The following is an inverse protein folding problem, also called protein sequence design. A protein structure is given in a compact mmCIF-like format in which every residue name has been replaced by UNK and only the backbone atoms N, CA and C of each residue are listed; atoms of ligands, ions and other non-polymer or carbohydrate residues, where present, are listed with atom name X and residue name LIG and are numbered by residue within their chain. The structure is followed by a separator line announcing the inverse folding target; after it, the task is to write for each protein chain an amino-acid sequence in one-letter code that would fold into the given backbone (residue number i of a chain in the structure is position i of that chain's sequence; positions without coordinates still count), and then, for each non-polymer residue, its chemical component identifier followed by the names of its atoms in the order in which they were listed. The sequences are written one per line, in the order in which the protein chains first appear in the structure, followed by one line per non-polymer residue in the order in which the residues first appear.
data_IF_758534014398
#
_entry.id   IF_758534014398
#
_cell.length_a   1.000
_cell.length_b   1.000
_cell.length_c   1.000
_cell.angle_alpha   90.00
_cell.angle_beta   90.00
_cell.angle_gamma   90.00
#
_symmetry.space_group_name_H-M   'P 1'
#
loop_
_entity.id
_entity.type
_entity.pdbx_description
1 polymer ?
#
# COMPACT_ATOMS: atom_id res chain seq x y z
N UNK A 1 4.56 -11.32 -9.90
CA UNK A 1 5.65 -12.07 -9.83
C UNK A 1 6.65 -10.79 -10.13
N UNK A 2 6.16 -9.82 -10.22
CA UNK A 2 7.00 -8.79 -10.48
C UNK A 2 7.40 -8.03 -9.19
N UNK A 3 6.41 -7.67 -8.18
CA UNK A 3 6.90 -7.45 -7.28
C UNK A 3 8.29 -8.69 -6.02
N UNK A 4 7.82 -9.81 -6.10
CA UNK A 4 8.53 -10.70 -5.63
C UNK A 4 10.08 -10.65 -6.39
N UNK A 5 9.94 -10.00 -7.55
CA UNK A 5 11.70 -10.09 -8.21
C UNK A 5 11.92 -8.66 -7.85
N UNK A 6 11.25 -7.98 -7.86
CA UNK A 6 11.89 -6.31 -7.11
C UNK A 6 12.26 -6.88 -6.02
N UNK A 7 11.82 -7.29 -5.29
CA UNK A 7 11.77 -7.40 -3.63
C UNK A 7 13.70 -7.90 -3.66
N UNK A 8 13.76 -8.99 -4.58
CA UNK A 8 14.96 -9.92 -4.89
C UNK A 8 15.89 -9.12 -5.46
N UNK A 9 15.76 -8.24 -6.48
CA UNK A 9 17.11 -6.95 -6.79
C UNK A 9 17.33 -5.82 -5.94
N UNK A 10 16.02 -4.90 -5.54
CA UNK A 10 16.56 -3.81 -4.89
C UNK A 10 16.86 -4.21 -3.00
N UNK A 11 16.42 -5.28 -2.49
CA UNK A 11 16.13 -5.77 -1.12
C UNK A 11 14.74 -5.23 -0.42
N UNK A 12 13.82 -6.00 0.25
CA UNK A 12 12.52 -5.74 0.70
C UNK A 12 12.18 -4.42 1.06
N UNK A 13 13.10 -3.72 2.28
CA UNK A 13 12.94 -2.39 2.62
C UNK A 13 12.68 -1.55 1.98
N UNK A 14 13.31 -1.54 0.42
CA UNK A 14 13.68 -0.49 -0.15
C UNK A 14 12.66 -0.07 -1.07
N UNK A 15 12.73 -1.56 -1.63
CA UNK A 15 11.31 -1.67 -2.87
C UNK A 15 10.10 -1.27 -1.90
N UNK A 16 9.86 -1.74 -0.89
CA UNK A 16 8.50 -1.10 -0.45
C UNK A 16 8.29 0.31 -0.07
N UNK A 17 9.68 0.53 0.37
CA UNK A 17 9.80 2.26 0.38
C UNK A 17 9.33 3.08 -0.85
N UNK A 18 9.97 2.44 -2.00
CA UNK A 18 10.18 3.48 -3.17
C UNK A 18 9.36 2.83 -3.92
N UNK A 19 8.12 1.68 -3.67
CA UNK A 19 6.74 1.64 -4.07
C UNK A 19 5.57 2.82 -3.23
N UNK A 20 6.19 2.91 -2.28
CA UNK A 20 4.99 3.70 -1.30
C UNK A 20 5.30 5.39 -1.66
N UNK A 21 6.58 5.25 -1.81
CA UNK A 21 6.72 7.25 -1.92
C UNK A 21 5.83 6.93 -4.12
N UNK A 22 6.64 6.35 -4.56
CA UNK A 22 5.53 6.37 -6.17
C UNK A 22 4.00 6.20 -6.10
N UNK A 23 3.72 5.29 -5.52
CA UNK A 23 2.12 5.47 -5.17
C UNK A 23 1.42 7.33 -4.27
N UNK A 24 2.23 7.29 -3.61
CA UNK A 24 1.78 8.62 -2.77
C UNK A 24 2.17 9.97 -3.85
N UNK A 25 2.81 9.80 -4.50
CA UNK A 25 2.93 10.80 -5.19
C UNK A 25 2.29 10.72 -6.68
N UNK A 26 1.75 9.45 -7.38
CA UNK A 26 0.43 9.16 -8.27
C UNK A 26 -0.34 9.83 -7.48
N UNK A 27 -0.66 9.28 -6.26
CA UNK A 27 -2.13 9.29 -6.04
C UNK A 27 -2.38 10.72 -6.10
N UNK A 28 -1.22 11.87 -5.56
CA UNK A 28 -1.47 13.33 -4.79
C UNK A 28 -1.33 13.87 -5.98
N UNK A 29 -0.73 13.73 -7.29
CA UNK A 29 -0.73 14.13 -8.27
C UNK A 29 -2.09 13.40 -9.11
N UNK A 30 -2.83 12.78 -9.11
CA UNK A 30 -3.90 12.07 -10.16
C UNK A 30 -4.99 13.13 -9.14
N UNK A 31 -5.13 13.42 -7.89
CA UNK A 31 -6.40 13.97 -6.85
C UNK A 31 -6.32 15.28 -7.02
N UNK A 32 -4.71 15.87 -7.15
CA UNK A 32 -4.96 17.34 -7.04
C UNK A 32 -5.06 17.80 -8.40
N UNK A 33 -4.52 17.37 -9.66
CA UNK A 33 -4.14 17.96 -10.86
C UNK A 33 -5.38 17.34 -11.92
N UNK A 34 -6.14 15.89 -11.68
CA UNK A 34 -7.05 15.31 -13.07
C UNK A 34 -8.45 15.75 -12.48
N UNK A 35 -9.08 15.72 -13.16
CA UNK A 35 -10.74 15.21 -13.12
C UNK A 35 -11.04 13.85 -14.36
N UNK A 36 -11.73 13.24 -13.40
CA UNK A 36 -12.57 11.79 -14.29
C UNK A 36 -12.41 12.51 -15.61
N UNK A 37 -12.51 12.11 -16.95
CA UNK A 37 -12.35 12.83 -18.27
C UNK A 37 -11.36 13.47 -18.86
N UNK A 38 -10.67 14.01 -18.15
CA UNK A 38 -9.47 14.63 -18.71
C UNK A 38 -8.05 13.75 -19.28
N UNK A 39 -7.68 13.93 -20.29
CA UNK A 39 -6.85 13.40 -21.04
C UNK A 39 -5.60 13.42 -19.82
N UNK A 40 -5.05 11.54 -19.58
CA UNK A 40 -3.88 11.53 -18.98
C UNK A 40 -4.60 11.29 -17.83
N UNK A 41 -5.48 11.13 -17.24
CA UNK A 41 -6.62 10.72 -16.12
C UNK A 41 -6.32 9.01 -16.13
N UNK A 42 -6.56 8.94 -17.10
CA UNK A 42 -6.08 6.53 -17.41
C UNK A 42 -4.85 6.48 -17.20
N UNK A 43 -4.50 7.40 -17.32
CA UNK A 43 -2.81 6.89 -17.58
C UNK A 43 -2.36 6.96 -16.19
N UNK A 44 -2.34 8.01 -15.52
CA UNK A 44 -2.17 7.94 -14.01
C UNK A 44 -2.53 7.29 -12.90
N UNK A 45 -4.19 6.87 -13.35
CA UNK A 45 -4.77 6.38 -12.56
C UNK A 45 -4.39 4.45 -12.89
N UNK A 46 -3.61 4.22 -14.43
CA UNK A 46 -3.28 3.04 -14.50
C UNK A 46 -1.84 3.01 -13.64
N UNK A 47 -1.28 4.11 -13.55
CA UNK A 47 -0.22 4.18 -13.06
C UNK A 47 0.05 3.78 -11.80
N UNK A 48 -0.67 4.06 -11.09
CA UNK A 48 -1.40 4.18 -9.09
C UNK A 48 -1.66 2.24 -9.08
N UNK A 49 -2.17 2.05 -10.05
CA UNK A 49 -3.24 0.64 -9.41
C UNK A 49 -1.90 -0.19 -10.06
N UNK A 50 -0.96 0.13 -10.81
CA UNK A 50 0.09 -1.22 -11.16
C UNK A 50 1.19 -1.42 -9.92
N UNK A 51 1.20 0.45 -9.56
CA UNK A 51 1.99 0.51 -8.04
C UNK A 51 1.54 -0.02 -6.76
N UNK A 52 0.19 0.21 -6.99
CA UNK A 52 -0.74 -0.96 -5.71
C UNK A 52 -0.50 -1.81 -5.81
N UNK A 53 -0.68 -2.62 -6.91
CA UNK A 53 -0.73 -3.95 -7.54
C UNK A 53 0.85 -4.52 -7.18
N UNK A 54 1.87 -4.13 -6.76
CA UNK A 54 3.05 -4.67 -6.65
C UNK A 54 2.83 -4.96 -5.30
N UNK A 55 2.28 -4.20 -4.12
CA UNK A 55 2.26 -4.82 -2.86
C UNK A 55 1.29 -6.12 -2.36
N UNK A 56 0.62 -6.41 -3.35
CA UNK A 56 -0.08 -7.95 -3.10
C UNK A 56 0.53 -8.36 -3.65
N UNK A 57 1.81 -8.55 -4.73
CA UNK A 57 2.81 -9.22 -4.89
C UNK A 57 3.87 -9.29 -3.99
N UNK A 58 3.84 -8.55 -3.44
CA UNK A 58 4.98 -8.41 -2.49
C UNK A 58 4.97 -8.69 -1.02
N UNK A 59 3.37 -8.56 -0.56
CA UNK A 59 3.26 -8.37 0.78
C UNK A 59 2.91 -10.07 1.74
N UNK A 60 2.47 -10.76 0.69
CA UNK A 60 2.67 -12.20 0.96
C UNK A 60 3.80 -13.03 0.96
N UNK A 61 4.77 -12.43 0.60
CA UNK A 61 6.57 -12.66 0.49
C UNK A 61 6.58 -12.17 2.22
N UNK A 62 6.94 -10.77 2.30
CA UNK A 62 7.17 -10.69 3.37
C UNK A 62 6.99 -10.63 4.83
N UNK A 63 5.13 -10.58 4.57
CA UNK A 63 4.75 -11.08 6.13
C UNK A 63 5.28 -12.36 6.78
N UNK A 64 5.43 -13.11 6.44
CA UNK A 64 5.55 -14.39 6.81
C UNK A 64 6.91 -14.64 7.18
N UNK A 65 8.09 -13.32 6.70
CA UNK A 65 9.38 -13.45 7.28
C UNK A 65 9.27 -12.65 8.90
N UNK A 66 8.52 -11.87 8.88
CA UNK A 66 8.64 -11.62 10.09
C UNK A 66 8.04 -11.92 11.33
N UNK A 67 7.73 -13.62 11.20
CA UNK A 67 7.00 -14.44 12.05
C UNK A 67 8.26 -16.01 11.95
N UNK A 68 8.47 -16.02 13.72
CA UNK A 68 9.32 -17.48 13.59
C UNK A 68 8.34 -18.47 13.33
N UNK A 69 8.82 -19.83 12.82
CA UNK A 69 8.32 -20.99 11.96
C UNK A 69 7.30 -21.02 12.24
N UNK A 70 7.20 -21.12 13.77
CA UNK A 70 5.92 -22.02 14.63
C UNK A 70 4.43 -21.30 14.25
N UNK A 71 4.74 -19.87 14.11
CA UNK A 71 3.69 -18.86 13.67
C UNK A 71 3.52 -18.30 12.71
N UNK A 72 4.02 -18.29 12.40
CA UNK A 72 4.27 -17.77 10.70
C UNK A 72 3.05 -18.03 10.02
N UNK A 73 2.46 -18.71 9.80
CA UNK A 73 0.98 -18.65 8.75
C UNK A 73 0.29 -17.93 9.34
N UNK A 74 0.09 -18.39 10.82
CA UNK A 74 -1.36 -17.28 11.44
C UNK A 74 -0.68 -16.00 11.75
N UNK A 75 0.17 -15.95 12.02
CA UNK A 75 0.73 -14.24 12.12
C UNK A 75 0.83 -13.27 10.54
N UNK A 76 0.79 -13.74 9.96
CA UNK A 76 0.77 -13.29 8.55
C UNK A 76 -0.86 -13.03 8.20
N UNK A 77 -1.32 -14.41 8.08
CA UNK A 77 -3.22 -14.15 7.99
C UNK A 77 -3.59 -13.59 8.77
N UNK A 78 -3.00 -13.31 10.27
CA UNK A 78 -4.15 -12.05 11.12
C UNK A 78 -3.57 -10.84 10.92
N UNK A 79 -2.52 -10.38 10.43
CA UNK A 79 -2.11 -9.11 9.53
C UNK A 79 -2.42 -8.99 8.18
N UNK A 80 -2.61 -9.69 7.86
CA UNK A 80 -3.37 -9.55 6.17
C UNK A 80 -4.72 -9.03 6.43
N UNK A 81 -5.64 -10.10 7.40
CA UNK A 81 -6.99 -9.71 7.45
C UNK A 81 -7.02 -8.63 8.25
N UNK A 82 -6.47 -8.23 9.40
CA UNK A 82 -6.67 -7.07 9.78
C UNK A 82 -6.68 -5.84 8.66
N UNK A 83 -5.19 -6.19 8.07
CA UNK A 83 -5.57 -4.79 6.92
C UNK A 83 -6.78 -4.41 6.19
N UNK A 84 -7.24 -5.69 5.88
CA UNK A 84 -8.60 -6.08 4.88
C UNK A 84 -9.88 -5.48 5.58
N UNK A 85 -9.94 -5.86 7.17
CA UNK A 85 -11.36 -5.14 7.80
C UNK A 85 -10.54 -3.40 7.96
N UNK A 86 -9.83 -3.16 8.15
CA UNK A 86 -9.82 -1.68 8.00
C UNK A 86 -10.06 -1.08 6.77
N UNK A 87 -9.91 -1.48 5.36
CA UNK A 87 -10.31 -1.26 4.35
C UNK A 87 -11.80 -1.49 4.30
N UNK A 88 -12.10 -2.24 4.66
CA UNK A 88 -13.63 -2.86 4.41
C UNK A 88 -14.43 -1.65 5.37
N UNK A 89 -14.00 -1.49 6.83
CA UNK A 89 -14.42 -0.57 7.27
C UNK A 89 -14.79 0.66 6.85
N UNK A 90 -13.18 1.38 5.82
CA UNK A 90 -12.95 2.38 5.60
C UNK A 90 -13.72 2.99 4.51
N UNK A 91 -13.81 1.65 3.49
CA UNK A 91 -14.73 1.54 2.14
C UNK A 91 -16.47 1.63 2.44
N UNK A 92 -17.00 1.13 3.70
CA UNK A 92 -18.33 1.21 4.41
C UNK A 92 -18.41 2.58 4.70
N UNK A 93 -17.61 3.62 5.40
CA UNK A 93 -17.62 4.65 5.81
C UNK A 93 -17.61 5.88 4.77
N UNK A 94 -16.91 5.48 3.24
CA UNK A 94 -17.18 6.29 2.31
C UNK A 94 -18.25 6.98 1.93
N UNK A 95 -19.52 6.57 2.54
CA UNK A 95 -20.94 7.00 2.03
C UNK A 95 -20.60 8.31 3.23
N UNK A 96 -20.32 8.31 4.01
CA UNK A 96 -20.32 9.24 6.01
C UNK A 96 -18.79 10.26 5.11
N UNK A 97 -17.99 9.82 4.75
CA UNK A 97 -17.03 11.50 4.18
C UNK A 97 -17.72 11.86 2.89
N UNK A 98 -18.00 11.22 2.10
CA UNK A 98 -18.87 11.89 0.64
C UNK A 98 -20.09 13.45 1.32
N UNK A 99 -20.53 12.75 2.46
CA UNK A 99 -21.71 13.74 2.49
C UNK A 99 -21.07 14.80 3.67
N UNK A 100 -19.62 14.09 4.50
CA UNK A 100 -19.16 15.49 5.11
C UNK A 100 -18.03 16.58 3.72
N UNK A 101 -18.04 15.65 3.19
CA UNK A 101 -16.80 16.45 1.96
C UNK A 101 -17.64 17.02 0.56
N UNK A 102 -18.65 17.22 0.85
CA UNK A 102 -19.80 17.42 -0.36
C UNK A 102 -19.67 17.13 -1.51
N UNK A 103 -19.87 15.98 -1.72
CA UNK A 103 -19.23 14.34 -2.96
C UNK A 103 -18.14 14.99 -3.29
N UNK A 104 -17.18 15.36 -2.68
CA UNK A 104 -15.87 15.96 -3.41
C UNK A 104 -14.66 14.60 -3.47
N UNK A 105 -14.76 13.75 -4.46
CA UNK A 105 -14.16 12.16 -4.48
C UNK A 105 -12.89 12.79 -4.30
N UNK A 106 -12.11 14.23 -5.02
CA UNK A 106 -11.01 13.90 -5.19
C UNK A 106 -9.89 14.57 -4.04
N UNK A 107 -10.68 15.19 -2.95
CA UNK A 107 -10.68 15.71 -1.54
C UNK A 107 -10.44 14.40 -0.44
N UNK A 108 -11.44 13.10 -0.78
CA UNK A 108 -11.59 12.04 0.16
C UNK A 108 -10.06 11.43 -0.38
N UNK A 109 -9.98 11.42 -1.70
CA UNK A 109 -8.63 10.78 -2.17
C UNK A 109 -7.57 11.24 -1.72
N UNK A 110 -7.24 12.84 -1.77
CA UNK A 110 -6.11 13.36 -1.02
C UNK A 110 -5.71 12.73 0.41
N UNK A 111 -7.01 13.10 1.21
CA UNK A 111 -6.63 12.63 2.43
C UNK A 111 -6.09 11.02 2.76
N UNK A 112 -6.58 9.79 2.29
CA UNK A 112 -6.59 8.21 1.85
C UNK A 112 -5.57 8.56 1.10
N UNK A 113 -5.07 9.13 0.72
CA UNK A 113 -3.74 8.47 0.07
C UNK A 113 -2.56 8.77 1.26
N UNK A 114 -2.71 9.58 1.83
CA UNK A 114 -1.50 9.97 3.49
C UNK A 114 -1.59 8.71 3.46
N UNK A 115 -2.09 7.42 3.83
CA UNK A 115 -2.13 6.23 4.10
C UNK A 115 -0.75 5.11 3.57
N UNK A 116 -0.15 5.83 2.32
CA UNK A 116 0.81 5.05 1.68
C UNK A 116 2.36 5.83 2.46
N UNK A 117 2.03 7.21 3.33
CA UNK A 117 2.99 8.00 3.94
C UNK A 117 3.27 7.07 5.16
N UNK A 118 2.16 6.48 5.60
CA UNK A 118 2.02 5.69 7.04
C UNK A 118 3.30 4.52 6.85
N UNK A 119 2.59 3.95 5.64
CA UNK A 119 3.23 2.31 5.07
C UNK A 119 4.68 2.83 4.82
N UNK A 120 5.58 4.22 4.29
CA UNK A 120 6.27 4.53 4.23
C UNK A 120 7.48 4.45 5.61
N UNK A 121 6.85 5.47 6.27
CA UNK A 121 6.91 5.68 7.81
C UNK A 121 7.13 4.11 8.52
N UNK A 122 6.39 3.13 8.30
CA UNK A 122 6.49 2.29 9.24
C UNK A 122 7.29 1.35 8.71
N UNK A 123 8.36 0.90 7.21
CA UNK A 123 8.91 0.40 6.98
C UNK A 123 9.84 1.53 7.24
N UNK A 124 10.09 2.30 7.61
CA UNK A 124 11.55 2.74 8.39
C UNK A 124 11.83 2.44 9.48
N UNK A 125 11.10 2.83 10.14
CA UNK A 125 10.70 1.80 11.77
C UNK A 125 11.01 0.77 11.94
N UNK A 126 11.24 -0.11 11.26
CA UNK A 126 11.06 -1.72 11.05
C UNK A 126 12.75 -1.66 11.50
N UNK A 127 12.98 -2.53 12.31
CA UNK A 127 14.41 -2.94 12.59
C UNK A 127 15.24 -3.65 11.90
N UNK A 128 16.48 -3.08 11.64
CA UNK A 128 17.65 -3.95 10.45
C UNK A 128 17.48 -5.07 10.64
N UNK A 129 17.25 -6.13 9.87
CA UNK A 129 17.71 -7.69 9.99
C UNK A 129 16.38 -8.49 10.23
N UNK A 130 15.16 -7.98 10.16
CA UNK A 130 14.01 -8.10 9.68
C UNK A 130 13.81 -8.82 8.04
N UNK A 131 14.15 -9.89 7.67
CA UNK A 131 13.83 -10.73 6.04
C UNK A 131 15.14 -10.66 5.68
N UNK A 132 15.79 -10.91 6.43
CA UNK A 132 17.60 -11.61 5.78
C UNK A 132 17.56 -13.00 5.76
N UNK A 133 17.17 -13.90 6.80
CA UNK A 133 17.70 -15.38 7.32
C UNK A 133 16.18 -15.63 7.99
N UNK A 134 15.69 -16.81 7.29
CA UNK A 134 14.38 -17.18 8.39
C UNK A 134 15.79 -17.89 9.43
N UNK A 135 14.64 -17.42 10.02
CA UNK A 135 14.68 -18.17 11.98
C UNK A 135 14.54 -19.26 12.26
N UNK A 136 14.82 -20.27 12.12
CA UNK A 136 14.40 -21.66 13.11
C UNK A 136 13.48 -21.91 13.99
#
# INVERSE_FOLDING_TARGET
FLGGLVASLFGRRLSYFIISLVALGSAQYLFWNLAPGESGFLLWFSVLGFFSGIYFGWLPLFLPELFVTRIRSTGAGVCFNFGRIITALTVAGTAIFLEAFDNDYARIGQITSIIYLLGAIGICLMPKGVGGEIKD
#
